data_IF_756830775535
#
_entry.id   IF_756830775535
#
_cell.length_a   1.000
_cell.length_b   1.000
_cell.length_c   1.000
_cell.angle_alpha   90.00
_cell.angle_beta   90.00
_cell.angle_gamma   90.00
#
_symmetry.space_group_name_H-M   'P 1'
#
loop_
_entity.id
_entity.type
_entity.pdbx_description
1 polymer ?
#
# COMPACT_ATOMS: atom_id res chain seq x y z
N UNK A 1 24.84 -6.98 22.64
CA UNK A 1 24.18 -7.46 22.71
C UNK A 1 22.78 -7.27 22.03
N UNK A 2 22.05 -8.83 21.23
CA UNK A 2 21.32 -8.53 19.91
C UNK A 2 20.00 -8.85 20.58
N UNK A 3 18.91 -7.84 20.84
CA UNK A 3 17.91 -8.23 21.42
C UNK A 3 17.08 -8.57 19.82
N UNK A 4 17.03 -9.57 19.86
CA UNK A 4 15.60 -10.44 18.76
C UNK A 4 14.94 -10.06 19.56
N UNK A 5 13.87 -9.73 19.10
CA UNK A 5 12.38 -9.08 19.14
C UNK A 5 11.60 -11.01 18.20
N UNK A 6 11.60 -11.80 19.39
CA UNK A 6 11.32 -12.89 19.21
C UNK A 6 9.27 -12.92 18.74
N UNK A 7 8.95 -13.13 17.62
CA UNK A 7 7.39 -13.08 17.74
C UNK A 7 7.24 -14.81 18.17
N UNK A 8 6.49 -14.36 18.95
CA UNK A 8 5.86 -15.86 19.47
C UNK A 8 5.17 -17.15 18.20
N UNK A 9 5.38 -18.07 17.99
CA UNK A 9 4.85 -18.59 16.80
C UNK A 9 3.09 -18.13 17.34
N UNK A 10 2.41 -18.27 18.26
CA UNK A 10 0.88 -17.86 18.01
C UNK A 10 0.35 -16.49 17.58
N UNK A 11 1.49 -15.55 17.72
CA UNK A 11 1.01 -14.19 16.36
C UNK A 11 1.02 -14.59 15.14
N UNK A 12 1.67 -15.68 14.43
CA UNK A 12 1.69 -16.26 13.32
C UNK A 12 0.55 -16.53 12.51
N UNK A 13 -0.85 -16.85 13.84
CA UNK A 13 -1.91 -17.80 12.99
C UNK A 13 -2.55 -16.82 13.05
N UNK A 14 -2.58 -15.23 13.31
CA UNK A 14 -3.44 -14.41 12.97
C UNK A 14 -3.03 -13.84 11.47
N UNK A 15 -1.76 -13.59 11.26
CA UNK A 15 -1.45 -12.63 10.06
C UNK A 15 -2.26 -13.37 9.26
N UNK A 16 -2.34 -12.29 7.74
CA UNK A 16 -2.76 -13.06 6.46
C UNK A 16 -0.98 -13.55 5.57
N UNK A 17 -1.86 -14.49 5.04
CA UNK A 17 -0.88 -15.22 3.91
C UNK A 17 0.40 -14.43 3.22
N UNK A 18 -0.19 -13.20 2.74
CA UNK A 18 1.38 -12.61 2.25
C UNK A 18 2.03 -12.01 3.69
N UNK A 19 1.45 -11.54 4.71
CA UNK A 19 2.17 -10.83 5.86
C UNK A 19 3.36 -12.44 6.51
N UNK A 20 3.06 -13.10 6.53
CA UNK A 20 3.65 -14.50 6.99
C UNK A 20 5.05 -14.83 5.75
N UNK A 21 4.59 -15.14 4.41
CA UNK A 21 5.23 -14.61 3.48
C UNK A 21 6.58 -14.18 3.20
N UNK A 22 5.86 -12.92 3.73
CA UNK A 22 6.97 -11.74 3.49
C UNK A 22 7.82 -11.59 4.93
N UNK A 23 7.20 -12.07 5.36
CA UNK A 23 8.28 -12.06 7.27
C UNK A 23 9.53 -13.65 7.04
N UNK A 24 8.91 -14.65 6.34
CA UNK A 24 9.94 -15.40 5.54
C UNK A 24 11.26 -15.13 4.77
N UNK A 25 10.56 -14.11 3.98
CA UNK A 25 11.78 -13.90 2.78
C UNK A 25 12.43 -12.78 4.25
N UNK A 26 11.95 -12.16 4.82
CA UNK A 26 12.56 -11.10 6.13
C UNK A 26 14.22 -11.79 7.06
N UNK A 27 13.02 -13.32 7.52
CA UNK A 27 14.26 -13.82 8.30
C UNK A 27 15.21 -14.70 7.93
N UNK A 28 14.51 -15.56 6.27
CA UNK A 28 15.41 -16.52 6.02
C UNK A 28 15.86 -16.24 4.38
N UNK A 29 15.62 -14.67 4.03
CA UNK A 29 15.93 -14.36 2.68
C UNK A 29 15.54 -15.76 1.68
N UNK A 30 14.42 -16.39 2.11
CA UNK A 30 13.56 -17.53 1.50
C UNK A 30 13.10 -17.32 0.11
N UNK A 31 13.76 -17.87 -0.96
CA UNK A 31 13.36 -17.79 -2.70
C UNK A 31 12.03 -18.22 -2.89
N UNK A 32 11.67 -18.56 -1.97
CA UNK A 32 10.25 -19.27 -2.45
C UNK A 32 9.32 -18.53 -1.67
N UNK A 33 9.09 -18.14 -0.62
CA UNK A 33 8.30 -17.04 0.05
C UNK A 33 8.40 -15.67 -1.07
N UNK A 34 9.53 -15.37 -1.93
CA UNK A 34 9.53 -14.23 -2.48
C UNK A 34 9.31 -14.18 -3.83
N UNK A 35 9.18 -15.40 -4.48
CA UNK A 35 8.89 -15.96 -5.88
C UNK A 35 6.96 -15.88 -6.01
N UNK A 36 6.30 -16.20 -4.61
CA UNK A 36 4.88 -16.37 -4.67
C UNK A 36 4.09 -14.81 -4.36
N UNK A 37 5.28 -14.12 -3.13
CA UNK A 37 4.96 -12.66 -3.34
C UNK A 37 4.98 -11.88 -4.60
N UNK A 38 6.08 -12.06 -5.73
CA UNK A 38 6.58 -11.66 -6.83
C UNK A 38 5.11 -11.89 -7.86
N UNK A 39 4.74 -13.50 -7.88
CA UNK A 39 3.70 -13.48 -8.78
C UNK A 39 2.35 -13.05 -8.62
N UNK A 40 2.26 -12.81 -7.06
CA UNK A 40 0.36 -11.87 -6.20
C UNK A 40 1.07 -10.46 -7.05
N UNK A 41 2.06 -10.09 -6.23
CA UNK A 41 2.06 -8.72 -6.21
C UNK A 41 2.59 -7.43 -7.77
N UNK A 42 3.45 -8.51 -8.23
CA UNK A 42 3.78 -7.69 -9.34
C UNK A 42 3.01 -7.21 -10.59
N UNK A 43 2.09 -8.18 -10.95
CA UNK A 43 0.52 -8.02 -12.14
C UNK A 43 -0.07 -6.46 -11.44
N UNK A 44 -0.16 -6.50 -9.95
CA UNK A 44 -0.91 -5.95 -9.18
C UNK A 44 -0.19 -4.27 -9.24
N UNK A 45 0.86 -4.32 -8.87
CA UNK A 45 1.48 -3.19 -8.80
C UNK A 45 1.90 -2.66 -10.15
N UNK A 46 2.19 -3.27 -11.33
CA UNK A 46 2.36 -2.65 -12.69
C UNK A 46 0.71 -1.93 -12.89
N UNK A 47 -0.18 -2.85 -12.47
CA UNK A 47 -1.68 -2.64 -12.96
C UNK A 47 -2.26 -0.70 -12.25
N UNK A 48 -1.44 -0.88 -10.69
CA UNK A 48 -1.55 0.38 -10.02
C UNK A 48 -0.75 1.44 -10.42
N UNK A 49 0.48 1.49 -11.03
CA UNK A 49 1.40 2.27 -11.64
C UNK A 49 0.99 2.72 -12.47
N UNK A 50 0.28 1.90 -13.84
CA UNK A 50 -0.28 2.24 -15.39
C UNK A 50 -1.79 3.53 -14.76
N UNK A 51 -2.39 3.43 -13.69
CA UNK A 51 -3.43 3.18 -13.36
C UNK A 51 -2.97 5.11 -12.43
N UNK A 52 -1.89 5.21 -12.23
CA UNK A 52 -1.46 6.51 -11.59
C UNK A 52 -0.50 7.11 -12.16
N UNK A 53 -0.87 7.10 -13.90
CA UNK A 53 -0.20 7.77 -14.67
C UNK A 53 1.33 7.35 -15.11
N UNK A 54 2.01 6.40 -14.63
CA UNK A 54 3.21 5.76 -15.12
C UNK A 54 2.87 5.08 -16.84
N UNK A 55 3.64 5.12 -18.25
CA UNK A 55 3.95 4.99 -19.09
C UNK A 55 4.29 3.63 -18.72
N UNK A 56 3.98 2.99 -19.90
CA UNK A 56 4.48 0.64 -19.80
C UNK A 56 5.48 0.58 -19.51
N UNK A 57 6.40 1.09 -19.73
CA UNK A 57 8.15 0.64 -19.38
C UNK A 57 8.13 1.58 -18.19
N UNK A 58 7.87 2.48 -17.87
CA UNK A 58 8.54 2.82 -16.49
C UNK A 58 6.90 2.29 -15.73
N UNK A 59 5.98 1.93 -15.79
CA UNK A 59 5.41 1.08 -14.15
C UNK A 59 6.19 -0.03 -14.33
N UNK A 60 6.78 -0.75 -15.61
CA UNK A 60 7.38 -2.06 -15.89
C UNK A 60 9.00 -1.74 -14.92
N UNK A 61 9.77 -1.04 -15.01
CA UNK A 61 10.72 -0.37 -14.32
C UNK A 61 10.67 0.05 -12.62
N UNK A 62 9.82 0.68 -12.68
CA UNK A 62 9.34 0.80 -11.26
C UNK A 62 8.60 -0.39 -10.48
N UNK A 63 8.22 -1.34 -10.59
CA UNK A 63 7.80 -2.29 -10.41
C UNK A 63 8.63 -3.42 -9.96
N UNK A 64 10.10 -3.43 -10.93
CA UNK A 64 10.75 -4.38 -10.59
C UNK A 64 11.59 -3.61 -9.47
N UNK A 65 11.97 -2.12 -9.59
CA UNK A 65 12.59 -1.88 -8.65
C UNK A 65 12.26 -2.02 -7.23
N UNK A 66 10.50 -1.72 -7.24
CA UNK A 66 10.20 -2.24 -5.79
C UNK A 66 10.21 -3.39 -5.34
N UNK A 67 10.31 -3.77 -6.29
CA UNK A 67 10.24 -5.70 -6.01
C UNK A 67 11.52 -6.46 -5.00
N UNK A 68 12.66 -5.45 -5.97
CA UNK A 68 14.18 -5.59 -5.18
C UNK A 68 13.88 -4.62 -4.42
N UNK A 69 13.54 -3.67 -3.71
CA UNK A 69 13.52 -3.15 -2.59
C UNK A 69 12.73 -3.82 -1.61
N UNK A 70 11.91 -4.72 -1.83
CA UNK A 70 10.64 -5.53 -1.15
C UNK A 70 12.15 -6.62 -0.50
N UNK A 71 12.38 -7.07 -1.00
CA UNK A 71 13.21 -8.48 -1.32
C UNK A 71 14.46 -7.66 -0.27
N UNK A 72 15.30 -6.82 -0.10
CA UNK A 72 15.91 -5.87 0.46
C UNK A 72 15.65 -5.84 1.78
N UNK A 73 14.44 -5.05 1.79
CA UNK A 73 13.89 -4.45 3.08
C UNK A 73 12.97 -5.50 3.61
N UNK A 74 12.55 -6.32 3.62
CA UNK A 74 11.58 -7.77 4.01
C UNK A 74 12.29 -7.95 5.79
N UNK A 75 13.28 -7.87 6.19
CA UNK A 75 13.69 -7.60 7.80
C UNK A 75 13.02 -6.59 8.42
N UNK A 76 12.64 -5.55 7.48
CA UNK A 76 12.16 -4.05 8.36
C UNK A 76 10.90 -4.10 8.55
N UNK A 77 10.14 -5.17 7.77
CA UNK A 77 8.39 -4.92 7.91
C UNK A 77 8.04 -5.47 9.25
N UNK A 78 7.57 -4.84 9.58
CA UNK A 78 6.53 -4.95 10.70
C UNK A 78 4.98 -5.13 10.76
N UNK A 79 4.12 -6.20 10.44
CA UNK A 79 3.07 -6.13 10.59
C UNK A 79 1.64 -5.68 11.83
N UNK A 80 2.50 -5.72 12.55
CA UNK A 80 2.00 -4.64 13.52
C UNK A 80 1.22 -3.37 12.81
N UNK A 81 2.50 -2.31 12.38
CA UNK A 81 2.28 -1.20 11.43
C UNK A 81 1.69 -1.56 10.59
N UNK A 82 1.76 -2.25 8.97
CA UNK A 82 1.11 -2.16 8.14
C UNK A 82 1.25 -3.77 7.35
N UNK A 83 0.34 -4.14 7.55
CA UNK A 83 0.27 -5.70 6.10
C UNK A 83 0.79 -5.63 5.66
N UNK A 84 1.68 -6.36 4.43
CA UNK A 84 2.02 -6.67 3.45
C UNK A 84 1.84 -6.20 2.21
N UNK A 85 0.75 -6.05 2.04
CA UNK A 85 -0.33 -5.47 0.82
C UNK A 85 0.42 -4.03 0.68
N UNK A 86 -0.42 -3.27 2.05
CA UNK A 86 -0.04 -1.76 2.43
C UNK A 86 1.72 -1.15 2.18
N UNK A 87 2.38 -2.44 2.90
CA UNK A 87 4.08 -1.78 2.51
C UNK A 87 4.64 -2.45 1.33
N UNK A 88 4.14 -2.96 0.78
CA UNK A 88 4.60 -3.57 -0.95
C UNK A 88 4.19 -2.23 -1.90
N UNK A 89 2.99 -1.67 -1.57
CA UNK A 89 2.46 -0.72 -2.25
C UNK A 89 3.45 0.75 -2.29
N UNK A 90 3.56 0.62 -0.80
CA UNK A 90 3.82 2.23 -0.45
C UNK A 90 5.47 2.36 -1.12
N UNK A 91 5.73 1.24 -0.61
CA UNK A 91 7.58 0.86 -2.06
C UNK A 91 7.27 1.52 -3.30
N UNK A 92 6.27 0.90 -3.87
CA UNK A 92 6.31 1.32 -5.49
C UNK A 92 5.62 2.62 -5.64
N UNK A 93 5.09 2.90 -4.57
CA UNK A 93 4.49 4.15 -4.40
C UNK A 93 5.58 5.12 -4.60
N UNK A 94 6.51 5.38 -3.48
CA UNK A 94 7.67 5.87 -3.12
C UNK A 94 8.51 6.11 -4.32
N UNK A 95 9.10 5.04 -5.07
CA UNK A 95 9.82 4.81 -5.84
C UNK A 95 9.51 5.39 -7.24
N UNK A 96 7.76 5.80 -7.40
CA UNK A 96 7.51 6.13 -8.36
C UNK A 96 7.39 8.17 -7.93
N UNK A 97 7.31 8.30 -6.86
CA UNK A 97 7.70 10.25 -6.44
C UNK A 97 8.86 10.56 -6.70
N UNK A 98 9.83 9.39 -6.53
CA UNK A 98 11.18 9.44 -6.66
C UNK A 98 11.84 9.78 -8.19
N UNK A 99 10.80 9.19 -8.84
CA UNK A 99 11.46 9.10 -10.46
C UNK A 99 10.39 10.19 -10.63
N UNK A 100 9.70 11.06 -10.69
CA UNK A 100 8.97 12.34 -10.67
C UNK A 100 9.57 13.28 -10.48
N UNK A 101 9.87 13.42 -9.39
CA UNK A 101 11.56 13.94 -8.82
C UNK A 101 12.37 14.49 -9.61
N UNK A 102 12.86 13.19 -9.98
CA UNK A 102 14.37 13.28 -10.83
C UNK A 102 14.15 13.47 -12.00
N UNK A 103 12.75 13.52 -12.93
CA UNK A 103 12.96 13.79 -14.19
C UNK A 103 11.58 15.49 -14.05
N UNK A 104 11.73 16.15 -13.06
CA UNK A 104 11.31 17.53 -12.91
C UNK A 104 9.95 17.34 -13.31
N UNK A 105 9.33 16.60 -13.34
CA UNK A 105 7.98 16.40 -14.09
C UNK A 105 7.14 17.01 -13.19
N UNK A 106 5.84 17.95 -13.33
CA UNK A 106 4.99 18.36 -12.90
C UNK A 106 4.31 16.92 -12.12
N UNK A 107 3.89 17.01 -10.45
CA UNK A 107 3.02 15.98 -10.04
C UNK A 107 2.14 15.72 -10.48
N UNK A 108 1.03 14.53 -11.23
CA UNK A 108 -0.18 14.83 -11.72
C UNK A 108 -0.85 14.62 -10.69
N UNK A 109 -1.82 15.89 -11.28
CA UNK A 109 -3.00 16.19 -10.76
C UNK A 109 -4.07 14.83 -10.72
N UNK A 110 -4.50 14.08 -9.34
CA UNK A 110 -5.36 13.01 -9.06
C UNK A 110 -6.38 12.84 -8.81
N UNK A 111 -6.82 14.67 -8.84
CA UNK A 111 -8.71 15.04 -8.90
C UNK A 111 -8.77 15.29 -10.00
N UNK A 112 -8.07 14.97 -11.24
CA UNK A 112 -8.80 15.06 -12.72
C UNK A 112 -9.43 13.99 -13.04
N UNK A 113 -10.73 13.67 -13.22
CA UNK A 113 -11.50 12.56 -13.61
C UNK A 113 -10.94 12.00 -14.49
N UNK A 114 -9.81 12.39 -15.77
CA UNK A 114 -9.51 11.77 -16.77
C UNK A 114 -8.50 10.59 -15.92
N UNK A 115 -8.23 10.81 -15.07
CA UNK A 115 -7.26 9.38 -14.03
C UNK A 115 -7.71 7.93 -14.14
N UNK A 116 -8.92 8.22 -14.10
CA UNK A 116 -10.24 7.15 -13.59
C UNK A 116 -10.81 6.37 -14.81
N UNK A 117 -10.07 6.71 -16.08
CA UNK A 117 -10.37 6.23 -17.82
C UNK A 117 -9.80 5.68 -18.16
N UNK A 118 -10.34 3.87 -17.47
CA UNK A 118 -10.36 2.51 -18.46
C UNK A 118 -9.53 1.97 -17.53
N UNK A 119 -10.92 1.15 -17.31
CA UNK A 119 -10.39 -0.29 -17.03
C UNK A 119 -9.92 -1.01 -18.08
N UNK A 120 -8.52 -1.57 -18.02
CA UNK A 120 -7.93 -2.80 -18.92
C UNK A 120 -8.76 -4.25 -18.76
N UNK A 121 -9.53 -4.47 -20.00
CA UNK A 121 -10.49 -5.47 -19.83
C UNK A 121 -10.02 -6.55 -19.26
N UNK A 122 -10.77 -7.19 -18.07
CA UNK A 122 -10.94 -8.50 -18.31
C UNK A 122 -12.33 -9.08 -18.12
N UNK A 123 -12.80 -9.25 -18.08
CA UNK A 123 -15.04 -8.96 -18.11
C UNK A 123 -15.03 -9.84 -16.85
N UNK A 124 -14.23 -10.64 -15.96
CA UNK A 124 -15.01 -11.46 -14.97
C UNK A 124 -15.09 -10.56 -13.75
N UNK A 125 -14.06 -9.59 -13.06
CA UNK A 125 -13.91 -9.24 -12.43
C UNK A 125 -14.61 -7.84 -12.44
N UNK A 126 -15.36 -7.37 -12.93
CA UNK A 126 -15.94 -6.17 -12.94
C UNK A 126 -17.38 -5.67 -11.65
N UNK A 127 -18.00 -7.26 -11.80
CA UNK A 127 -18.80 -7.11 -11.20
C UNK A 127 -18.16 -6.88 -9.43
N UNK A 128 -17.32 -7.63 -9.12
CA UNK A 128 -16.30 -7.91 -7.91
C UNK A 128 -15.62 -6.56 -7.58
N UNK A 129 -15.14 -5.69 -8.67
CA UNK A 129 -14.82 -4.69 -8.28
C UNK A 129 -15.48 -3.16 -8.23
N UNK A 130 -16.51 -3.58 -8.62
CA UNK A 130 -17.48 -2.63 -8.43
C UNK A 130 -18.45 -2.61 -7.19
N UNK A 131 -18.34 -3.90 -6.07
CA UNK A 131 -18.82 -4.06 -4.87
C UNK A 131 -17.47 -3.45 -3.72
N UNK A 132 -16.33 -3.85 -4.41
CA UNK A 132 -15.05 -3.40 -3.72
C UNK A 132 -15.03 -1.79 -3.26
N UNK A 133 -15.25 -1.76 -4.77
CA UNK A 133 -15.37 0.23 -4.83
C UNK A 133 -16.23 0.82 -3.89
N UNK A 134 -17.62 0.29 -3.98
CA UNK A 134 -18.33 0.54 -2.75
C UNK A 134 -18.20 0.40 -1.68
N UNK A 135 -17.85 -0.54 -0.99
CA UNK A 135 -17.54 -1.03 0.34
C UNK A 135 -16.05 0.04 0.84
N UNK A 136 -15.31 0.12 -0.34
CA UNK A 136 -13.85 1.36 0.00
C UNK A 136 -14.91 2.57 0.31
N UNK A 137 -15.68 3.18 -0.54
CA UNK A 137 -16.14 4.33 -0.17
C UNK A 137 -16.43 4.19 1.04
N UNK A 138 -17.52 3.50 1.42
CA UNK A 138 -18.32 3.59 2.66
C UNK A 138 -17.79 3.91 3.76
N UNK A 139 -16.65 2.79 3.76
CA UNK A 139 -15.26 3.09 4.94
C UNK A 139 -14.85 4.18 4.99
N UNK A 140 -14.21 4.78 4.29
CA UNK A 140 -13.76 5.89 3.91
C UNK A 140 -14.25 6.97 4.29
N UNK A 141 -16.32 7.41 4.26
CA UNK A 141 -16.95 7.59 4.73
C UNK A 141 -17.44 7.76 6.55
N UNK A 142 -16.85 6.33 6.89
CA UNK A 142 -17.36 6.08 8.59
C UNK A 142 -16.19 6.49 9.00
N UNK A 143 -15.30 6.93 8.16
CA UNK A 143 -13.44 7.46 8.61
C UNK A 143 -13.72 9.16 9.67
N UNK A 144 -13.38 9.55 11.15
CA UNK A 144 -13.18 10.97 11.18
C UNK A 144 -12.75 11.28 10.47
N UNK A 145 -13.76 12.44 10.14
CA UNK A 145 -12.96 13.68 8.78
C UNK A 145 -11.60 14.28 9.24
N UNK A 146 -10.70 14.11 10.37
CA UNK A 146 -9.47 14.23 10.32
C UNK A 146 -8.55 13.40 9.64
N UNK A 147 -9.39 12.37 10.11
CA UNK A 147 -8.32 10.82 9.63
C UNK A 147 -8.50 10.78 8.28
N UNK A 148 -9.29 10.77 7.54
CA UNK A 148 -10.09 11.20 6.07
C UNK A 148 -9.17 11.84 5.26
N UNK A 149 -8.71 13.27 6.04
CA UNK A 149 -8.23 13.82 5.38
C UNK A 149 -6.70 13.69 5.01
N UNK A 150 -6.13 12.80 6.59
CA UNK A 150 -4.80 12.87 6.41
C UNK A 150 -4.44 11.37 5.31
N UNK A 151 -5.63 10.46 5.31
CA UNK A 151 -5.62 9.36 4.19
C UNK A 151 -5.20 9.95 3.23
N UNK A 152 -6.11 10.51 2.67
CA UNK A 152 -6.45 11.35 1.34
C UNK A 152 -5.19 12.16 0.80
N UNK A 153 -4.60 12.98 1.86
CA UNK A 153 -3.43 13.62 1.51
C UNK A 153 -2.12 12.80 1.29
N UNK A 154 -2.13 11.37 2.21
CA UNK A 154 -1.30 10.84 1.95
C UNK A 154 -1.30 9.45 0.90
N UNK A 155 -2.38 9.05 0.57
CA UNK A 155 -2.43 8.10 -0.53
C UNK A 155 -3.37 9.11 -2.00
N UNK A 156 -3.92 9.98 -2.13
CA UNK A 156 -4.21 10.64 -2.76
C UNK A 156 -3.61 12.04 -3.56
N UNK A 157 -3.21 12.36 -2.98
CA UNK A 157 -2.09 13.63 -3.05
C UNK A 157 -0.78 13.62 -2.73
N UNK A 158 0.07 12.27 -2.81
CA UNK A 158 0.54 11.44 -2.82
C UNK A 158 1.81 12.23 -1.72
N UNK A 159 0.94 13.00 -0.73
CA UNK A 159 2.26 13.66 0.36
C UNK A 159 3.07 13.03 0.87
N UNK A 160 4.55 12.97 1.41
CA UNK A 160 5.29 12.84 2.74
C UNK A 160 4.65 12.89 3.54
N UNK A 161 4.45 11.98 4.65
CA UNK A 161 4.36 12.23 6.12
C UNK A 161 4.59 13.51 6.38
N UNK A 162 6.19 14.07 6.34
CA UNK A 162 6.82 15.03 6.42
C UNK A 162 6.14 16.41 5.86
N UNK A 163 5.70 15.96 4.62
CA UNK A 163 5.02 17.66 4.22
C UNK A 163 3.74 17.99 4.62
N UNK A 164 2.62 16.78 4.97
CA UNK A 164 1.47 16.86 5.56
C UNK A 164 1.59 17.56 6.82
N UNK A 165 2.63 16.90 7.74
CA UNK A 165 3.09 17.39 8.73
C UNK A 165 3.21 18.93 9.10
N UNK A 166 4.13 19.07 8.10
CA UNK A 166 4.49 21.22 7.67
C UNK A 166 3.11 21.61 7.24
N UNK A 167 2.32 20.78 6.58
CA UNK A 167 1.17 21.53 6.09
C UNK A 167 -0.28 21.85 7.04
N UNK A 168 -0.22 20.74 7.55
CA UNK A 168 -1.00 20.10 8.98
C UNK A 168 -0.70 21.06 10.32
N UNK A 169 0.24 21.30 10.44
CA UNK A 169 0.90 22.33 11.39
C UNK A 169 1.18 21.04 13.15
N UNK A 170 0.55 19.71 12.60
CA UNK A 170 0.71 18.42 13.28
C UNK A 170 2.48 17.91 13.71
N UNK A 171 2.65 17.71 14.64
CA UNK A 171 3.85 16.75 14.63
C UNK A 171 3.70 15.23 14.00
N UNK A 172 5.03 15.36 13.63
CA UNK A 172 5.14 13.98 12.29
C UNK A 172 4.94 12.72 13.07
N UNK A 173 5.17 12.45 14.42
CA UNK A 173 4.67 11.38 15.07
C UNK A 173 3.16 11.34 15.19
N UNK A 174 2.68 12.65 15.48
CA UNK A 174 1.07 12.72 15.59
C UNK A 174 0.60 11.91 14.06
N UNK A 175 1.01 12.84 12.72
CA UNK A 175 0.39 12.19 11.55
C UNK A 175 0.44 10.97 11.45
N UNK A 176 1.87 10.41 11.55
CA UNK A 176 2.34 8.87 11.30
C UNK A 176 1.11 7.73 12.16
N UNK A 177 0.81 8.06 13.42
CA UNK A 177 0.12 7.51 14.54
C UNK A 177 -1.63 7.71 14.26
N UNK A 178 -1.76 8.61 13.37
CA UNK A 178 -3.62 8.97 12.91
C UNK A 178 -3.39 8.17 11.78
N UNK A 179 -2.45 8.24 10.73
CA UNK A 179 -2.57 7.17 9.61
C UNK A 179 -2.68 5.88 9.69
N UNK A 180 -1.94 5.53 10.44
CA UNK A 180 -1.95 4.40 11.38
C UNK A 180 -3.35 3.82 11.74
N UNK A 181 -3.85 4.29 12.77
CA UNK A 181 -5.11 4.30 13.14
C UNK A 181 -6.24 4.50 11.90
N UNK A 182 -6.19 5.30 11.13
CA UNK A 182 -7.25 5.37 10.14
C UNK A 182 -7.18 3.88 9.37
N UNK A 183 -6.18 3.52 9.19
CA UNK A 183 -6.10 2.35 8.08
C UNK A 183 -6.31 1.17 8.56
N UNK A 184 -5.80 0.79 10.34
CA UNK A 184 -6.55 -0.04 11.11
C UNK A 184 -7.75 -0.27 10.84
N UNK A 185 -9.09 1.09 11.65
CA UNK A 185 -10.25 1.36 10.59
C UNK A 185 -11.20 0.99 10.07
N UNK A 186 -10.44 1.18 8.55
CA UNK A 186 -10.28 1.06 7.11
C UNK A 186 -10.62 -0.59 7.19
N UNK A 187 -9.26 -1.50 7.83
CA UNK A 187 -9.07 -3.00 7.50
C UNK A 187 -10.00 -3.44 8.37
N UNK A 188 -10.62 -2.93 9.53
CA UNK A 188 -11.49 -3.65 10.20
C UNK A 188 -13.17 -3.43 9.80
N UNK A 189 -13.39 -2.48 9.34
CA UNK A 189 -14.35 -2.21 8.11
C UNK A 189 -14.90 -2.87 7.30
N UNK A 190 -13.28 -3.10 6.40
CA UNK A 190 -13.74 -4.03 5.52
C UNK A 190 -13.51 -5.46 5.12
N UNK A 191 -12.73 -5.96 6.66
CA UNK A 191 -12.85 -7.35 7.16
C UNK A 191 -14.37 -7.65 7.40
N UNK A 192 -15.30 -6.77 8.20
CA UNK A 192 -16.88 -7.07 8.60
C UNK A 192 -17.38 -7.23 7.55
N UNK A 193 -17.35 -6.34 6.15
CA UNK A 193 -17.91 -6.62 5.26
C UNK A 193 -17.67 -8.07 4.05
N UNK A 194 -16.33 -8.20 4.74
CA UNK A 194 -16.18 -9.70 4.07
C UNK A 194 -16.74 -11.06 4.69
N UNK A 195 -17.19 -10.94 5.77
CA UNK A 195 -17.94 -12.12 6.49
C UNK A 195 -19.03 -12.25 6.72
N UNK A 196 -19.79 -11.63 5.47
CA UNK A 196 -21.36 -11.52 5.42
C UNK A 196 -21.68 -13.12 4.43
N UNK A 197 -21.36 -13.77 4.23
CA UNK A 197 -21.49 -15.17 3.12
C UNK A 197 -21.70 -16.07 4.03
#
# INVERSE_FOLDING_TARGET
MSMGSGFSNDNLNNLSEWDQLLILVGRNKDKSAFKALYEHFAPRLKSFLLRIGSDESAAEEICQEAMIMVWRKAESFNPESAGASTWIFTIARNKRIDRLRKENRPMPDFNDPSFYKKPIDKSDDILQRVDEEKKIKKALKNLPPEQAKLIFSAYYDEKSHKKIADETDLPLGTVKSRIRLAINRLRTQLDDFGGSD
#
